data_IF_636117160955
#
_entry.id   IF_636117160955
#
_cell.length_a   1.000
_cell.length_b   1.000
_cell.length_c   1.000
_cell.angle_alpha   90.00
_cell.angle_beta   90.00
_cell.angle_gamma   90.00
#
_symmetry.space_group_name_H-M   'P 1'
#
loop_
_entity.id
_entity.type
_entity.pdbx_description
1 polymer ?
#
# COMPACT_ATOMS: atom_id res chain seq x y z
N UNK A 1 -0.41 19.64 -21.20
CA UNK A 1 -2.18 19.51 -21.15
C UNK A 1 -2.36 18.47 -19.24
N UNK A 2 -0.97 18.01 -19.02
CA UNK A 2 -1.13 17.03 -18.06
C UNK A 2 -1.07 18.06 -16.42
N UNK A 3 -0.68 19.02 -16.47
CA UNK A 3 -0.30 20.13 -15.34
C UNK A 3 -1.51 21.11 -14.86
N UNK A 4 -2.35 20.38 -16.23
CA UNK A 4 -3.66 21.65 -16.09
C UNK A 4 -4.96 20.83 -15.72
N UNK A 5 -5.36 21.19 -13.91
CA UNK A 5 -6.12 20.06 -13.14
C UNK A 5 -7.89 20.40 -13.67
N UNK A 6 -8.09 21.42 -14.61
CA UNK A 6 -9.17 21.61 -15.19
C UNK A 6 -9.46 20.47 -16.22
N UNK A 7 -8.28 19.67 -16.95
CA UNK A 7 -8.45 19.04 -18.17
C UNK A 7 -8.62 17.61 -17.36
N UNK A 8 -9.46 16.70 -18.09
CA UNK A 8 -10.31 15.24 -17.53
C UNK A 8 -8.54 14.60 -16.89
N UNK A 9 -8.68 13.50 -16.19
CA UNK A 9 -7.62 12.83 -15.56
C UNK A 9 -7.08 12.25 -16.89
N UNK A 10 -8.15 11.41 -17.70
CA UNK A 10 -7.73 10.59 -19.22
C UNK A 10 -6.45 11.14 -19.80
N UNK A 11 -7.13 12.38 -19.87
CA UNK A 11 -5.87 13.22 -21.27
C UNK A 11 -5.15 13.62 -20.70
N UNK A 12 -4.79 13.86 -19.07
CA UNK A 12 -3.49 14.32 -18.51
C UNK A 12 -2.87 13.14 -18.47
N UNK A 13 -3.47 12.04 -17.82
CA UNK A 13 -2.18 10.69 -17.84
C UNK A 13 -1.83 10.32 -19.44
N UNK A 14 -2.82 10.25 -20.64
CA UNK A 14 -2.16 10.26 -21.71
C UNK A 14 -1.11 11.23 -22.04
N UNK A 15 -1.11 12.41 -22.20
CA UNK A 15 -0.52 13.52 -21.97
C UNK A 15 1.11 13.29 -21.70
N UNK A 16 0.90 13.19 -20.04
CA UNK A 16 1.93 12.54 -19.49
C UNK A 16 2.84 11.80 -19.86
N UNK A 17 2.06 9.99 -19.87
CA UNK A 17 3.12 8.96 -20.43
C UNK A 17 3.60 9.13 -21.76
N UNK A 18 2.85 10.19 -23.17
CA UNK A 18 3.63 10.54 -24.12
C UNK A 18 4.56 11.36 -24.30
N UNK A 19 4.90 11.63 -22.72
CA UNK A 19 6.13 12.46 -22.63
C UNK A 19 7.25 12.09 -21.83
N UNK A 20 6.79 10.27 -21.03
CA UNK A 20 7.83 10.20 -20.30
C UNK A 20 8.74 8.98 -21.05
N UNK A 21 9.78 9.50 -20.42
CA UNK A 21 10.56 7.86 -21.38
C UNK A 21 10.68 6.65 -20.38
N UNK A 22 11.31 5.60 -20.75
CA UNK A 22 11.50 3.71 -20.58
C UNK A 22 11.72 4.54 -18.99
N UNK A 23 12.96 4.95 -18.71
CA UNK A 23 13.62 5.35 -17.01
C UNK A 23 12.25 6.08 -16.39
N UNK A 24 11.95 6.99 -16.69
CA UNK A 24 10.78 7.64 -16.17
C UNK A 24 9.62 6.78 -15.56
N UNK A 25 8.83 6.06 -16.44
CA UNK A 25 8.14 4.89 -16.52
C UNK A 25 8.69 3.90 -15.52
N UNK A 26 9.45 3.42 -15.74
CA UNK A 26 10.06 2.57 -14.72
C UNK A 26 10.39 2.72 -13.30
N UNK A 27 10.66 4.44 -12.75
CA UNK A 27 10.77 4.97 -11.77
C UNK A 27 9.45 4.95 -10.69
N UNK A 28 8.19 5.33 -11.62
CA UNK A 28 6.92 4.83 -10.99
C UNK A 28 6.37 3.91 -10.71
N UNK A 29 7.15 2.56 -11.20
CA UNK A 29 6.82 1.50 -10.46
C UNK A 29 7.55 1.12 -9.51
N UNK A 30 8.38 2.09 -8.48
CA UNK A 30 9.30 1.75 -7.64
C UNK A 30 9.15 2.22 -6.12
N UNK A 31 8.75 1.72 -5.10
CA UNK A 31 8.59 2.34 -3.73
C UNK A 31 9.77 2.18 -2.97
N UNK A 32 10.46 3.72 -2.73
CA UNK A 32 11.40 3.71 -1.29
C UNK A 32 11.07 3.21 -0.37
N UNK A 33 11.55 2.66 0.24
CA UNK A 33 11.02 2.38 2.00
C UNK A 33 11.91 3.23 2.78
N UNK A 34 11.30 4.07 3.84
CA UNK A 34 11.97 4.69 4.62
C UNK A 34 12.55 6.12 4.24
N UNK A 35 13.70 6.85 5.39
CA UNK A 35 13.84 8.22 5.00
C UNK A 35 15.57 8.03 4.37
N UNK A 36 15.86 7.52 4.94
CA UNK A 36 17.46 6.75 5.36
C UNK A 36 18.62 7.31 4.32
N UNK A 37 17.89 7.39 3.03
CA UNK A 37 18.54 7.21 1.55
C UNK A 37 18.39 8.56 1.08
N UNK A 38 16.92 9.21 1.68
CA UNK A 38 16.92 10.96 1.30
C UNK A 38 17.12 11.99 2.21
N UNK A 39 17.18 11.45 3.47
CA UNK A 39 17.26 12.44 4.58
C UNK A 39 18.35 11.94 5.22
N UNK A 40 19.82 12.36 5.47
CA UNK A 40 20.42 12.24 6.52
C UNK A 40 20.83 13.82 7.46
N UNK A 41 21.48 13.51 8.45
CA UNK A 41 21.74 14.95 8.90
C UNK A 41 20.97 16.34 8.62
N UNK A 42 20.78 16.74 7.43
CA UNK A 42 20.63 17.73 6.68
C UNK A 42 19.37 17.13 5.15
N UNK A 43 18.55 17.93 5.09
CA UNK A 43 17.48 17.75 4.24
C UNK A 43 17.74 18.69 2.63
N UNK A 44 17.88 18.02 1.69
CA UNK A 44 18.04 16.71 1.34
C UNK A 44 19.30 15.95 1.35
N UNK A 45 19.57 14.57 1.31
CA UNK A 45 20.60 14.20 1.19
C UNK A 45 21.54 14.75 0.28
N UNK A 46 22.59 15.19 0.35
CA UNK A 46 23.62 15.93 -0.84
C UNK A 46 24.11 14.30 -1.49
N UNK A 47 23.89 14.16 -2.99
CA UNK A 47 23.57 13.23 -4.17
C UNK A 47 22.47 13.12 -4.29
N UNK A 48 21.79 12.57 -3.73
CA UNK A 48 20.53 11.83 -4.18
C UNK A 48 19.57 12.50 -5.73
N UNK A 49 20.09 13.71 -5.45
CA UNK A 49 19.66 13.70 -7.50
C UNK A 49 20.92 13.45 -8.22
N UNK A 50 21.79 12.62 -8.05
CA UNK A 50 22.31 11.93 -8.86
C UNK A 50 22.32 10.09 -8.68
N UNK A 51 21.45 9.94 -8.09
CA UNK A 51 20.87 8.71 -8.21
C UNK A 51 19.14 8.08 -8.83
N UNK A 52 19.09 7.46 -9.03
CA UNK A 52 17.60 7.08 -9.68
C UNK A 52 16.58 7.88 -9.22
N UNK A 53 16.72 8.76 -8.18
CA UNK A 53 15.15 9.89 -8.24
C UNK A 53 15.11 10.69 -8.99
N UNK A 54 16.51 11.16 -9.78
CA UNK A 54 16.30 12.50 -10.57
C UNK A 54 15.11 11.93 -11.41
N UNK A 55 15.01 10.76 -12.11
CA UNK A 55 13.75 10.29 -12.54
C UNK A 55 12.34 10.17 -12.23
N UNK A 56 12.21 10.40 -11.08
CA UNK A 56 11.30 10.63 -10.01
C UNK A 56 10.92 8.92 -9.24
N UNK A 57 9.98 8.99 -8.71
CA UNK A 57 9.60 7.85 -7.50
C UNK A 57 8.31 7.47 -7.64
N UNK A 58 7.43 6.33 -7.40
CA UNK A 58 6.03 5.91 -7.36
C UNK A 58 5.83 6.73 -5.52
N UNK A 59 6.29 6.09 -4.86
CA UNK A 59 6.09 6.73 -3.90
C UNK A 59 7.21 5.98 -2.70
N UNK A 60 7.03 7.04 -0.97
CA UNK A 60 8.00 6.70 -0.57
C UNK A 60 7.24 6.51 0.94
N UNK A 61 8.01 5.33 1.59
CA UNK A 61 7.20 4.47 2.63
C UNK A 61 7.81 4.86 3.92
N UNK A 62 6.79 4.57 4.90
CA UNK A 62 6.90 4.94 6.11
C UNK A 62 8.13 6.55 6.81
N UNK A 63 8.25 7.34 6.14
CA UNK A 63 8.86 8.39 5.60
C UNK A 63 8.63 9.02 7.35
N UNK A 64 9.67 9.45 8.17
CA UNK A 64 9.42 10.37 9.34
C UNK A 64 8.00 9.53 10.33
N UNK A 65 8.10 8.59 10.41
CA UNK A 65 6.59 7.93 11.26
C UNK A 65 7.28 7.88 12.53
N UNK A 66 8.95 8.19 13.05
CA UNK A 66 9.24 8.14 14.83
C UNK A 66 9.34 6.63 14.84
N UNK A 67 9.03 5.60 14.42
CA UNK A 67 8.79 4.17 14.55
C UNK A 67 9.54 3.12 14.11
N UNK A 68 10.31 2.80 15.48
CA UNK A 68 11.76 1.51 14.49
C UNK A 68 13.06 2.46 14.76
N UNK A 69 14.51 1.70 14.27
CA UNK A 69 15.27 2.14 14.50
C UNK A 69 15.89 3.24 13.27
N UNK A 70 15.63 3.17 12.59
CA UNK A 70 15.74 3.83 11.32
C UNK A 70 15.30 5.40 11.46
N UNK A 71 13.47 5.18 12.04
CA UNK A 71 13.16 6.89 12.28
C UNK A 71 13.94 7.35 13.49
N UNK A 72 14.70 7.05 14.45
CA UNK A 72 15.06 7.46 15.58
C UNK A 72 16.82 8.01 15.44
N UNK A 73 17.37 7.47 13.85
CA UNK A 73 18.53 8.47 13.66
C UNK A 73 18.42 9.89 12.99
N UNK A 74 17.53 10.55 13.11
CA UNK A 74 16.86 11.88 12.98
C UNK A 74 16.11 12.52 13.38
N UNK A 75 15.95 12.55 15.01
CA UNK A 75 15.05 13.11 16.08
C UNK A 75 14.63 14.40 15.86
N UNK A 76 16.09 15.14 15.19
CA UNK A 76 15.40 16.97 15.18
C UNK A 76 14.62 17.38 14.08
N UNK A 77 14.54 16.51 12.79
CA UNK A 77 13.65 16.33 12.14
C UNK A 77 11.81 15.87 12.62
N UNK A 78 11.88 15.44 13.35
CA UNK A 78 10.70 14.91 14.10
C UNK A 78 9.91 15.91 14.79
N UNK A 79 10.69 16.32 14.85
CA UNK A 79 10.58 17.57 16.42
C UNK A 79 11.40 18.99 15.95
N UNK A 80 11.00 19.78 16.14
CA UNK A 80 9.13 20.49 16.54
C UNK A 80 8.78 19.90 15.09
N UNK A 81 6.60 20.15 15.68
CA UNK A 81 6.35 19.57 14.12
C UNK A 81 6.34 20.24 12.73
N UNK A 82 7.00 21.61 12.98
CA UNK A 82 7.56 22.05 11.96
C UNK A 82 8.77 21.46 11.02
N UNK A 83 9.69 21.31 11.70
CA UNK A 83 10.53 20.52 10.91
C UNK A 83 10.33 19.39 10.25
N UNK A 84 9.46 18.38 10.59
CA UNK A 84 8.75 17.72 9.91
C UNK A 84 8.15 17.94 8.94
N UNK A 85 7.05 18.69 8.92
CA UNK A 85 6.31 19.21 7.99
C UNK A 85 7.31 19.76 6.79
N UNK A 86 8.10 20.75 7.02
CA UNK A 86 9.34 21.31 6.28
C UNK A 86 9.87 19.92 5.84
N UNK A 87 10.24 19.04 6.67
CA UNK A 87 10.93 17.98 6.30
C UNK A 87 10.18 17.49 4.66
N UNK A 88 8.94 16.72 4.99
CA UNK A 88 8.22 16.59 3.75
C UNK A 88 7.66 17.47 2.58
N UNK A 89 7.58 18.77 2.87
CA UNK A 89 7.55 19.37 1.76
C UNK A 89 8.63 19.36 1.20
N UNK A 90 10.24 20.36 1.58
CA UNK A 90 11.01 19.85 0.76
C UNK A 90 11.32 18.65 -0.19
N UNK A 91 11.12 17.71 0.55
CA UNK A 91 11.07 16.66 -0.51
C UNK A 91 9.75 16.40 -1.51
N UNK A 92 8.84 16.79 -1.22
CA UNK A 92 7.75 17.08 -2.39
C UNK A 92 8.04 18.45 -3.82
N UNK A 93 8.70 19.11 -2.94
CA UNK A 93 8.78 20.40 -3.92
C UNK A 93 9.91 20.00 -4.74
N UNK A 94 10.68 18.95 -4.65
CA UNK A 94 12.19 18.90 -5.13
C UNK A 94 11.43 17.84 -6.11
N UNK A 95 10.22 16.92 -5.73
CA UNK A 95 9.95 16.38 -6.84
C UNK A 95 8.85 17.38 -8.08
N UNK A 96 8.74 18.37 -7.36
CA UNK A 96 7.93 18.69 -8.60
C UNK A 96 8.26 19.73 -9.00
N UNK A 97 9.31 20.21 -9.01
CA UNK A 97 9.87 21.15 -9.14
C UNK A 97 11.37 21.17 -9.56
N UNK A 98 12.30 20.61 -9.68
CA UNK A 98 13.20 19.85 -10.02
C UNK A 98 13.35 18.58 -10.75
N UNK A 99 12.36 17.67 -10.86
CA UNK A 99 12.60 16.68 -11.68
C UNK A 99 11.43 17.77 -13.14
N UNK A 100 12.13 16.65 -14.49
CA UNK A 100 11.87 17.04 -15.72
C UNK A 100 10.16 17.08 -16.05
N UNK A 101 9.57 16.14 -14.97
CA UNK A 101 8.28 15.80 -15.10
C UNK A 101 7.23 16.67 -14.39
N UNK A 102 8.04 16.82 -13.29
CA UNK A 102 7.36 17.77 -11.82
C UNK A 102 6.23 16.28 -11.11
N UNK A 103 6.18 15.21 -11.38
CA UNK A 103 5.44 14.36 -11.16
C UNK A 103 5.36 14.37 -8.79
N UNK A 104 4.65 14.67 -8.30
CA UNK A 104 4.50 14.73 -7.13
C UNK A 104 4.75 12.91 -6.55
N UNK A 105 5.49 12.79 -5.13
CA UNK A 105 5.77 11.55 -4.70
C UNK A 105 4.38 11.33 -3.66
N UNK A 106 4.00 9.65 -4.15
CA UNK A 106 3.12 9.93 -2.86
C UNK A 106 3.71 9.26 -1.48
N UNK A 107 3.49 9.75 -0.61
CA UNK A 107 4.06 9.28 0.92
C UNK A 107 2.73 8.57 1.38
N UNK A 108 3.45 6.88 1.96
CA UNK A 108 2.51 6.14 2.14
C UNK A 108 2.94 5.74 4.04
N UNK A 109 1.95 5.44 4.42
CA UNK A 109 1.81 4.52 5.69
C UNK A 109 1.09 3.94 6.27
N UNK A 110 1.91 2.99 7.08
CA UNK A 110 1.16 2.26 7.72
C UNK A 110 -0.30 2.43 8.47
N UNK A 111 -1.34 1.47 8.68
CA UNK A 111 -2.61 2.27 9.18
C UNK A 111 -3.87 1.06 9.88
N UNK A 112 -2.62 0.37 10.27
CA UNK A 112 -3.55 -0.93 11.39
C UNK A 112 -3.94 -0.75 12.40
N UNK A 113 -3.10 0.26 13.65
CA UNK A 113 -3.85 0.86 14.43
C UNK A 113 -3.46 2.00 14.23
N UNK A 114 -4.79 2.85 13.79
CA UNK A 114 -4.44 4.07 13.29
C UNK A 114 -3.22 4.94 12.56
N UNK A 115 -2.91 5.82 12.48
CA UNK A 115 -1.51 6.01 11.20
C UNK A 115 -0.62 5.54 12.53
N UNK A 116 0.62 4.77 11.50
CA UNK A 116 2.00 4.71 12.56
C UNK A 116 2.52 5.40 12.38
N UNK A 117 2.19 6.29 13.56
CA UNK A 117 3.04 7.57 13.57
C UNK A 117 3.16 8.01 14.97
N UNK A 118 4.43 8.40 15.66
CA UNK A 118 4.82 8.37 16.91
C UNK A 118 3.57 9.43 17.74
N UNK A 119 3.00 10.46 17.04
CA UNK A 119 2.09 11.39 17.50
C UNK A 119 0.66 11.50 16.57
N UNK A 120 0.55 10.29 16.22
CA UNK A 120 -0.55 9.71 15.98
C UNK A 120 -1.69 9.00 17.20
N UNK A 121 -2.65 8.88 16.91
CA UNK A 121 -3.72 8.16 17.94
C UNK A 121 -3.86 7.01 18.07
N UNK A 122 -3.17 6.32 18.83
CA UNK A 122 -3.22 5.03 18.39
C UNK A 122 -4.60 4.35 18.86
N UNK A 123 -5.50 3.75 17.78
CA UNK A 123 -6.52 2.84 18.02
C UNK A 123 -6.48 1.73 18.47
N UNK A 124 -7.05 1.12 19.17
CA UNK A 124 -7.59 -0.70 19.27
C UNK A 124 -7.17 -1.58 17.96
N UNK A 125 -6.63 -2.69 18.47
CA UNK A 125 -6.60 -3.68 17.17
C UNK A 125 -7.80 -3.94 16.64
N UNK A 126 -7.68 -4.39 15.25
CA UNK A 126 -8.98 -4.58 14.36
C UNK A 126 -9.79 -5.56 14.98
N UNK A 127 -9.17 -6.20 15.22
CA UNK A 127 -10.01 -7.74 16.14
C UNK A 127 -10.93 -6.65 17.15
N UNK A 128 -10.76 -6.06 18.15
CA UNK A 128 -11.25 -5.58 19.04
C UNK A 128 -12.25 -4.65 18.31
N UNK A 129 -11.65 -3.75 17.63
CA UNK A 129 -12.66 -2.80 16.98
C UNK A 129 -14.13 -3.36 16.33
N UNK A 130 -13.65 -4.72 15.53
CA UNK A 130 -14.05 -5.83 15.12
C UNK A 130 -15.48 -6.56 15.78
N UNK A 131 -15.22 -6.63 17.00
CA UNK A 131 -15.65 -7.11 18.41
C UNK A 131 -17.00 -6.03 18.78
N UNK A 132 -16.99 -4.81 18.19
CA UNK A 132 -18.09 -3.57 18.52
C UNK A 132 -19.12 -3.87 17.39
N UNK A 133 -19.23 -4.30 16.63
CA UNK A 133 -19.78 -4.45 15.38
C UNK A 133 -20.90 -3.13 14.99
N UNK A 134 -20.08 -1.88 15.60
CA UNK A 134 -20.38 -0.93 15.24
C UNK A 134 -19.57 0.29 14.21
N UNK A 135 -20.30 0.04 12.97
CA UNK A 135 -19.62 0.92 11.28
C UNK A 135 -19.58 2.02 11.90
N UNK A 136 -20.44 2.90 12.53
CA UNK A 136 -20.03 4.32 12.66
C UNK A 136 -19.23 4.66 13.57
N UNK A 137 -18.80 3.76 14.76
CA UNK A 137 -17.11 3.96 15.04
C UNK A 137 -15.87 3.76 14.06
N UNK A 138 -16.34 2.58 13.36
CA UNK A 138 -15.26 2.60 12.29
C UNK A 138 -15.12 3.62 11.51
N UNK A 139 -15.99 4.14 10.98
CA UNK A 139 -16.09 4.84 9.69
C UNK A 139 -15.32 6.64 10.83
N UNK A 140 -15.70 6.66 12.03
CA UNK A 140 -14.92 7.83 12.89
C UNK A 140 -13.70 7.66 13.10
N UNK A 141 -13.06 6.21 13.31
CA UNK A 141 -11.18 5.65 13.27
C UNK A 141 -10.98 6.10 12.12
N UNK A 142 -11.45 5.65 10.59
CA UNK A 142 -10.65 6.12 9.38
C UNK A 142 -10.57 7.83 8.90
N UNK A 143 -11.54 8.46 9.69
CA UNK A 143 -11.61 9.71 9.75
C UNK A 143 -10.47 10.32 10.78
N UNK A 144 -9.99 9.96 11.92
CA UNK A 144 -8.71 10.32 12.58
C UNK A 144 -7.51 10.08 11.72
N UNK A 145 -7.96 8.69 11.78
CA UNK A 145 -6.52 8.30 10.91
C UNK A 145 -6.07 9.16 9.52
N UNK A 146 -7.00 9.04 8.58
CA UNK A 146 -6.98 10.37 7.67
C UNK A 146 -6.59 11.62 7.86
N UNK A 147 -7.07 12.13 8.71
CA UNK A 147 -7.00 13.49 9.09
C UNK A 147 -5.86 13.60 9.91
N UNK A 148 -5.04 12.80 10.44
CA UNK A 148 -3.63 12.87 10.85
C UNK A 148 -2.46 12.34 9.81
N UNK A 149 -3.07 11.77 9.07
CA UNK A 149 -2.49 11.61 7.69
C UNK A 149 -2.03 12.18 7.01
N UNK A 150 -2.95 13.02 7.14
CA UNK A 150 -2.67 14.38 6.01
C UNK A 150 -2.13 15.35 6.81
N UNK A 151 -2.60 16.02 7.98
CA UNK A 151 -1.43 17.10 8.99
C UNK A 151 0.01 16.52 8.81
N UNK A 152 0.33 15.50 8.88
CA UNK A 152 1.15 14.89 8.82
C UNK A 152 2.10 14.63 7.28
N UNK A 153 1.24 14.80 6.33
CA UNK A 153 1.79 15.03 4.69
C UNK A 153 1.58 13.85 4.31
N UNK A 154 1.18 12.48 4.78
CA UNK A 154 0.99 11.41 4.41
C UNK A 154 -0.17 11.40 3.30
N UNK A 155 -0.19 10.97 2.23
CA UNK A 155 -0.83 11.20 1.11
C UNK A 155 -1.94 9.61 0.83
N UNK A 156 -1.19 8.70 1.50
CA UNK A 156 -1.71 7.05 1.18
C UNK A 156 -1.87 6.28 2.57
N UNK A 157 -2.60 5.80 3.24
CA UNK A 157 -2.68 4.94 4.56
C UNK A 157 -2.74 3.27 3.60
N UNK A 158 -2.18 2.45 4.38
CA UNK A 158 -2.08 0.83 4.10
C UNK A 158 -2.93 0.60 4.98
N UNK A 159 -4.53 0.56 4.77
CA UNK A 159 -5.60 0.14 5.68
C UNK A 159 -6.91 0.42 4.97
N UNK A 160 -8.11 -0.22 5.10
CA UNK A 160 -7.94 -1.65 6.31
C UNK A 160 -7.34 -2.82 5.85
N UNK A 161 -7.05 -3.55 6.37
CA UNK A 161 -7.12 -5.10 6.54
C UNK A 161 -8.15 -6.20 6.30
N UNK A 162 -8.48 -6.61 5.15
CA UNK A 162 -9.21 -7.32 4.72
C UNK A 162 -9.73 -8.71 5.00
N UNK A 163 -8.30 -9.04 5.62
CA UNK A 163 -7.85 -10.75 5.70
C UNK A 163 -8.99 -11.32 6.53
N UNK A 164 -9.60 -12.47 6.45
CA UNK A 164 -10.29 -13.19 7.09
C UNK A 164 -9.55 -14.40 8.21
N UNK A 165 -9.95 -14.30 9.37
CA UNK A 165 -9.49 -14.82 10.08
C UNK A 165 -10.19 -16.49 10.39
N UNK A 166 -9.43 -17.19 10.21
CA UNK A 166 -9.71 -18.63 9.38
C UNK A 166 -9.45 -19.86 10.63
N UNK A 167 -8.30 -19.72 10.75
CA UNK A 167 -7.07 -20.22 12.31
C UNK A 167 -6.56 -19.10 12.83
N UNK A 168 -6.95 -19.44 14.09
CA UNK A 168 -5.89 -18.31 15.14
C UNK A 168 -4.79 -18.43 15.48
N UNK A 169 -4.03 -19.37 14.66
CA UNK A 169 -2.52 -19.40 14.78
C UNK A 169 -2.11 -18.63 13.84
N UNK A 170 -2.40 -18.09 12.73
CA UNK A 170 -2.36 -16.91 11.82
C UNK A 170 -1.47 -16.06 12.76
N UNK A 171 -0.40 -15.51 12.33
CA UNK A 171 0.39 -14.50 13.16
C UNK A 171 -0.11 -13.50 13.31
N UNK A 172 -1.21 -12.62 12.19
CA UNK A 172 -1.89 -11.44 12.04
C UNK A 172 -3.24 -11.53 12.24
N UNK A 173 -3.80 -12.41 13.25
CA UNK A 173 -5.15 -12.53 13.92
C UNK A 173 -5.68 -11.32 14.12
N UNK A 174 -4.76 -10.96 15.07
CA UNK A 174 -5.22 -9.25 15.70
C UNK A 174 -5.11 -8.21 14.54
N UNK A 175 -4.59 -8.47 13.92
CA UNK A 175 -5.27 -6.80 12.30
C UNK A 175 -6.64 -7.27 11.79
N UNK A 176 -6.74 -8.24 11.96
CA UNK A 176 -8.19 -8.28 11.15
C UNK A 176 -9.38 -7.83 12.10
N UNK A 177 -10.72 -7.88 11.35
CA UNK A 177 -12.02 -7.34 11.78
C UNK A 177 -12.71 -8.65 12.31
N UNK A 178 -12.23 -10.16 12.47
CA UNK A 178 -12.91 -11.18 12.62
C UNK A 178 -12.79 -12.09 11.73
N UNK A 179 -13.93 -13.05 11.94
CA UNK A 179 -13.49 -14.90 11.32
C UNK A 179 -14.59 -14.45 9.97
N UNK A 180 -15.93 -13.33 10.04
CA UNK A 180 -17.15 -13.06 9.42
C UNK A 180 -16.99 -12.45 8.16
N UNK A 181 -16.96 -12.75 7.04
CA UNK A 181 -17.09 -12.22 5.59
C UNK A 181 -17.70 -10.90 5.49
N UNK A 182 -18.81 -10.62 6.05
CA UNK A 182 -19.59 -9.80 5.72
C UNK A 182 -19.59 -8.91 6.89
N UNK A 183 -19.25 -9.16 7.97
CA UNK A 183 -18.53 -8.05 9.06
C UNK A 183 -17.80 -7.35 8.52
N UNK A 184 -16.47 -8.03 7.93
CA UNK A 184 -15.14 -7.79 8.24
C UNK A 184 -15.43 -6.43 6.51
N UNK A 185 -16.23 -6.91 5.24
CA UNK A 185 -16.65 -6.10 4.62
C UNK A 185 -17.54 -4.95 4.85
N UNK A 186 -18.46 -4.66 5.90
CA UNK A 186 -19.28 -3.92 6.21
C UNK A 186 -18.54 -2.88 6.63
N UNK A 187 -17.59 -3.16 7.73
CA UNK A 187 -16.53 -2.12 8.64
C UNK A 187 -15.37 -1.89 7.95
N UNK A 188 -14.69 -2.97 6.99
CA UNK A 188 -13.73 -2.22 6.01
C UNK A 188 -14.60 -0.87 5.43
N UNK A 189 -15.72 -1.33 4.00
CA UNK A 189 -16.22 0.00 3.78
C UNK A 189 -16.06 1.19 4.79
N UNK A 190 -16.43 1.12 6.03
CA UNK A 190 -16.57 2.09 6.88
C UNK A 190 -15.27 2.98 6.79
N UNK A 191 -14.00 1.92 7.06
CA UNK A 191 -13.06 2.59 7.21
C UNK A 191 -12.44 3.25 6.07
N UNK A 192 -12.33 2.54 5.04
CA UNK A 192 -11.78 3.35 3.52
C UNK A 192 -12.90 4.44 3.12
N UNK A 193 -14.02 4.53 3.57
CA UNK A 193 -14.68 6.09 3.44
C UNK A 193 -14.63 7.03 4.65
N UNK A 194 -14.25 6.29 6.08
CA UNK A 194 -13.54 7.60 6.68
C UNK A 194 -12.36 7.94 6.51
N UNK A 195 -11.34 7.19 5.87
CA UNK A 195 -10.11 7.68 5.49
C UNK A 195 -9.83 8.51 4.42
N UNK A 196 -10.78 8.20 3.33
CA UNK A 196 -10.79 8.73 1.33
C UNK A 196 -11.52 10.17 2.09
N UNK A 197 -12.49 10.19 2.71
CA UNK A 197 -13.15 11.45 3.29
C UNK A 197 -11.84 12.61 3.47
N UNK A 198 -11.00 12.30 3.80
CA UNK A 198 -10.10 13.64 4.28
C UNK A 198 -9.52 14.00 3.26
N UNK A 199 -8.94 13.19 1.96
CA UNK A 199 -8.44 13.30 1.16
C UNK A 199 -7.17 12.71 0.76
N UNK A 200 -7.01 11.27 1.41
CA UNK A 200 -5.85 10.40 1.52
C UNK A 200 -6.76 9.15 1.29
N UNK A 201 -5.83 8.64 0.42
CA UNK A 201 -5.99 7.23 -0.06
C UNK A 201 -5.76 6.25 1.05
N UNK A 202 -6.55 5.05 0.67
CA UNK A 202 -7.28 3.81 1.55
C UNK A 202 -6.61 2.77 0.60
N UNK A 203 -5.58 1.69 1.21
CA UNK A 203 -4.90 1.03 0.36
C UNK A 203 -5.15 -0.70 1.34
N UNK A 204 -6.34 -1.45 0.50
CA UNK A 204 -7.05 -2.86 1.25
C UNK A 204 -5.35 -3.81 1.44
N UNK A 205 -5.57 -4.55 2.12
CA UNK A 205 -4.41 -5.47 2.09
C UNK A 205 -4.96 -7.23 2.91
N UNK A 206 -4.57 -7.88 2.53
CA UNK A 206 -3.72 -8.41 1.77
C UNK A 206 -4.86 -9.40 0.94
N UNK A 207 -4.52 -8.62 -0.45
CA UNK A 207 -5.29 -9.43 -1.62
C UNK A 207 -4.44 -10.49 -2.14
N UNK A 208 -4.52 -11.70 -2.02
CA UNK A 208 -5.86 -12.15 -1.39
C UNK A 208 -5.69 -13.51 -0.48
N UNK A 209 -6.20 -14.06 0.25
CA UNK A 209 -6.41 -15.28 0.42
C UNK A 209 -4.75 -15.79 1.25
N UNK A 210 -4.53 -14.84 2.12
CA UNK A 210 -3.49 -14.63 2.77
C UNK A 210 -3.30 -15.17 3.92
N UNK A 211 -4.31 -15.20 4.97
CA UNK A 211 -4.79 -15.74 6.38
C UNK A 211 -4.84 -17.35 7.04
N UNK A 212 -3.85 -17.84 6.50
CA UNK A 212 -3.86 -19.36 6.57
C UNK A 212 -2.62 -19.35 7.38
N UNK A 213 -2.47 -20.52 8.50
CA UNK A 213 -1.48 -20.61 9.82
C UNK A 213 0.09 -20.75 9.29
N UNK A 214 -0.28 -21.44 8.16
CA UNK A 214 1.07 -21.98 7.50
C UNK A 214 2.07 -20.94 6.78
N UNK A 215 2.90 -21.01 7.18
CA UNK A 215 4.28 -19.73 6.38
C UNK A 215 3.60 -18.29 6.80
N UNK A 216 3.10 -18.08 7.90
CA UNK A 216 2.58 -16.61 8.31
C UNK A 216 3.46 -15.57 7.65
N UNK A 217 3.18 -14.67 8.42
CA UNK A 217 3.72 -12.88 8.36
C UNK A 217 5.65 -13.36 7.85
N UNK A 218 6.44 -13.99 9.04
CA UNK A 218 7.70 -13.72 9.16
C UNK A 218 8.04 -15.19 8.74
N UNK A 219 6.97 -16.32 8.12
CA UNK A 219 7.92 -17.48 8.16
C UNK A 219 8.66 -17.07 6.28
N UNK A 220 7.97 -17.86 5.41
CA UNK A 220 9.06 -18.07 4.05
C UNK A 220 7.84 -17.52 3.19
N UNK A 221 6.81 -16.98 3.61
CA UNK A 221 6.10 -16.06 2.87
C UNK A 221 5.14 -17.12 1.57
N UNK A 222 5.60 -18.01 1.47
CA UNK A 222 5.75 -19.13 0.58
C UNK A 222 4.01 -19.78 1.18
N UNK A 223 3.07 -19.57 1.04
CA UNK A 223 1.99 -20.78 1.36
C UNK A 223 0.80 -20.99 0.13
N UNK A 224 0.72 -22.40 -0.05
CA UNK A 224 -0.65 -22.78 -0.96
C UNK A 224 -1.69 -22.21 0.26
N UNK A 225 -2.84 -21.78 0.64
CA UNK A 225 -3.93 -22.55 1.60
C UNK A 225 -4.17 -23.13 1.44
N UNK A 226 -4.29 -24.11 0.09
CA UNK A 226 -4.90 -25.08 -0.22
C UNK A 226 -6.65 -24.47 0.49
N UNK A 227 -7.01 -23.82 -0.44
CA UNK A 227 -8.28 -23.49 -0.19
C UNK A 227 -9.81 -23.35 -1.77
N UNK A 228 -10.31 -24.50 -1.70
CA UNK A 228 -11.21 -24.52 -3.33
C UNK A 228 -11.57 -22.91 -3.46
N UNK A 229 -12.18 -23.33 -5.42
CA UNK A 229 -12.85 -22.05 -5.06
C UNK A 229 -13.63 -21.46 -5.14
N UNK A 230 -14.48 -22.22 -4.32
CA UNK A 230 -15.65 -22.12 -3.95
C UNK A 230 -15.83 -21.11 -2.66
N UNK A 231 -14.61 -21.94 -1.64
CA UNK A 231 -14.10 -21.11 -0.37
C UNK A 231 -13.52 -20.05 -0.94
N UNK A 232 -12.45 -19.79 -1.56
CA UNK A 232 -11.74 -18.25 -2.53
C UNK A 232 -12.77 -17.85 -2.46
N UNK A 233 -13.91 -17.72 -3.12
CA UNK A 233 -14.90 -16.92 -3.51
C UNK A 233 -16.07 -16.31 -2.56
N UNK A 234 -16.39 -17.36 -1.82
CA UNK A 234 -17.48 -17.04 -1.20
C UNK A 234 -16.96 -16.16 0.47
N UNK A 235 -15.58 -16.86 0.95
CA UNK A 235 -14.90 -16.31 1.87
C UNK A 235 -14.02 -15.42 2.21
N UNK A 236 -12.53 -15.95 1.71
CA UNK A 236 -11.85 -14.81 1.08
C UNK A 236 -11.89 -13.49 0.49
N UNK A 237 -12.46 -13.29 -0.79
CA UNK A 237 -12.58 -12.33 -2.01
C UNK A 237 -13.49 -11.35 -1.35
N UNK A 238 -14.56 -12.24 -1.05
CA UNK A 238 -16.04 -11.30 -0.54
C UNK A 238 -15.82 -10.17 0.22
N UNK A 239 -14.95 -9.98 0.76
CA UNK A 239 -14.69 -8.95 1.93
C UNK A 239 -14.26 -8.01 0.65
N UNK A 240 -12.84 -8.42 0.14
CA UNK A 240 -12.58 -7.34 -0.88
C UNK A 240 -13.09 -6.66 -2.02
N UNK A 241 -14.07 -7.73 -2.37
CA UNK A 241 -14.81 -7.11 -3.98
C UNK A 241 -16.15 -6.34 -3.04
N UNK A 242 -16.55 -6.81 -2.40
CA UNK A 242 -17.36 -5.56 -1.58
C UNK A 242 -17.15 -4.28 -0.71
N UNK A 243 -16.02 -4.21 -0.72
CA UNK A 243 -15.84 -3.04 -0.25
C UNK A 243 -15.03 -2.15 -1.06
N UNK A 244 -14.40 -2.72 -2.41
CA UNK A 244 -14.19 -1.99 -3.75
C UNK A 244 -15.72 -1.54 -4.78
N UNK A 245 -16.27 -2.33 -4.01
CA UNK A 245 -17.98 -1.60 -5.23
C UNK A 245 -18.06 -0.98 -4.33
N UNK A 246 -18.24 -0.91 -2.62
CA UNK A 246 -19.08 0.31 -1.90
C UNK A 246 -18.14 1.00 -1.68
N UNK A 247 -16.90 1.56 -2.22
CA UNK A 247 -15.94 2.69 -0.96
C UNK A 247 -15.11 2.81 -2.19
N UNK A 248 -14.52 2.13 -3.20
CA UNK A 248 -14.07 2.74 -4.68
C UNK A 248 -12.15 3.07 -3.74
N UNK A 249 -11.59 2.08 -3.20
CA UNK A 249 -10.58 2.45 -2.53
C UNK A 249 -9.61 2.61 -3.70
N UNK A 250 -8.27 3.60 -3.31
CA UNK A 250 -7.43 3.72 -4.57
C UNK A 250 -5.98 2.99 -4.20
N UNK A 251 -5.91 2.30 -3.62
CA UNK A 251 -5.22 0.99 -3.70
C UNK A 251 -5.37 -0.15 -3.13
N UNK A 252 -5.23 -1.40 -3.46
CA UNK A 252 -4.71 -2.22 -3.24
C UNK A 252 -3.71 -2.93 -3.10
N UNK A 253 -3.18 -3.66 -2.35
CA UNK A 253 -1.94 -4.70 -1.97
C UNK A 253 -2.56 -6.05 -2.19
N UNK A 254 -1.46 -6.30 -2.82
CA UNK A 254 -1.32 -7.92 -3.07
C UNK A 254 -0.75 -8.89 -2.23
N UNK A 255 -0.83 -9.94 -1.45
CA UNK A 255 -0.69 -10.60 -0.43
C UNK A 255 0.86 -11.28 -1.13
N UNK A 256 1.52 -12.36 0.26
CA UNK A 256 2.46 -12.88 -0.09
C UNK A 256 2.39 -14.51 -0.69
N UNK A 257 1.39 -14.95 -0.55
CA UNK A 257 1.23 -16.59 -0.63
C UNK A 257 1.03 -16.63 -2.32
N UNK A 258 0.50 -18.02 -2.64
CA UNK A 258 0.34 -18.50 -3.36
C UNK A 258 -1.23 -19.26 -3.56
N UNK A 259 -1.79 -19.27 -4.82
CA UNK A 259 -2.87 -20.07 -4.85
C UNK A 259 -2.58 -21.14 -5.67
N UNK A 260 -2.94 -22.40 -5.79
CA UNK A 260 -2.82 -23.46 -6.76
C UNK A 260 -1.56 -22.97 -7.33
N UNK A 261 -0.42 -22.93 -6.86
CA UNK A 261 0.99 -22.97 -6.95
C UNK A 261 1.19 -21.92 -7.53
N UNK A 262 0.36 -20.84 -8.07
CA UNK A 262 0.85 -19.24 -9.01
C UNK A 262 0.99 -18.12 -7.46
N UNK A 263 1.73 -17.66 -7.37
CA UNK A 263 2.01 -16.52 -6.70
C UNK A 263 0.57 -15.36 -6.49
N UNK A 264 0.27 -14.93 -5.78
CA UNK A 264 -0.89 -13.92 -6.11
C UNK A 264 -0.22 -12.59 -6.76
N UNK A 265 0.51 -12.27 -6.13
CA UNK A 265 1.37 -11.12 -6.48
C UNK A 265 1.88 -11.04 -8.32
N UNK A 266 1.96 -12.59 -9.07
CA UNK A 266 2.14 -12.73 -10.12
C UNK A 266 0.82 -13.05 -11.19
N UNK A 267 0.06 -13.59 -10.64
CA UNK A 267 -1.44 -14.14 -11.01
C UNK A 267 -2.25 -13.43 -11.55
N UNK A 268 -2.34 -13.51 -12.99
CA UNK A 268 -2.87 -11.94 -13.89
C UNK A 268 -4.68 -12.86 -13.53
N UNK A 269 -4.99 -14.06 -13.09
CA UNK A 269 -6.17 -14.48 -12.77
C UNK A 269 -6.63 -13.53 -11.52
N UNK A 270 -6.10 -13.43 -10.45
CA UNK A 270 -6.12 -12.36 -9.31
C UNK A 270 -6.18 -10.95 -9.48
N UNK A 271 -4.98 -10.43 -10.38
CA UNK A 271 -4.80 -9.09 -10.42
C UNK A 271 -5.54 -8.18 -11.26
N UNK A 272 -5.57 -9.15 -12.22
CA UNK A 272 -6.68 -8.26 -13.43
C UNK A 272 -7.98 -9.01 -13.61
N UNK A 273 -8.00 -10.09 -14.16
CA UNK A 273 -9.73 -10.90 -14.16
C UNK A 273 -10.44 -10.45 -12.93
N UNK A 274 -10.29 -10.95 -12.26
CA UNK A 274 -11.06 -10.81 -10.86
C UNK A 274 -11.18 -9.12 -10.19
N UNK A 275 -10.08 -8.77 -10.13
CA UNK A 275 -9.43 -7.38 -9.07
C UNK A 275 -10.22 -6.45 -10.17
N UNK A 276 -10.15 -6.14 -11.32
CA UNK A 276 -10.23 -5.33 -12.67
C UNK A 276 -11.59 -5.28 -13.23
N UNK A 277 -11.52 -6.51 -13.85
CA UNK A 277 -12.76 -6.81 -14.75
C UNK A 277 -13.60 -7.32 -13.87
N UNK A 278 -14.13 -8.03 -13.21
CA UNK A 278 -15.22 -8.60 -12.22
C UNK A 278 -15.20 -7.88 -11.54
N UNK A 279 -13.99 -7.04 -10.20
CA UNK A 279 -14.82 -6.20 -9.38
C UNK A 279 -14.68 -4.83 -9.56
N UNK A 280 -14.44 -4.28 -10.78
CA UNK A 280 -14.42 -3.00 -11.23
C UNK A 280 -13.30 -2.53 -10.61
N UNK A 281 -12.26 -2.48 -10.20
CA UNK A 281 -10.85 -1.91 -9.31
C UNK A 281 -10.29 -0.94 -10.64
N UNK A 282 -10.20 -0.06 -10.29
CA UNK A 282 -9.96 1.03 -11.13
C UNK A 282 -8.27 2.19 -10.63
N UNK A 283 -7.93 1.37 -9.45
CA UNK A 283 -6.85 2.13 -8.69
C UNK A 283 -5.97 1.67 -8.83
N UNK A 284 -4.60 1.81 -7.93
CA UNK A 284 -3.42 1.12 -8.23
C UNK A 284 -2.85 -0.58 -7.57
N UNK A 285 -2.43 -1.57 -7.96
CA UNK A 285 -2.03 -2.43 -7.18
C UNK A 285 -0.26 -2.33 -6.39
N UNK A 286 -0.18 -2.29 -5.60
CA UNK A 286 1.25 -2.12 -4.99
C UNK A 286 1.52 -3.60 -4.23
N UNK A 287 2.59 -4.07 -4.24
CA UNK A 287 2.96 -5.32 -4.19
C UNK A 287 2.93 -4.99 -2.08
N UNK A 288 3.37 -5.86 -1.55
CA UNK A 288 3.16 -6.42 0.21
C UNK A 288 5.07 -6.24 -0.19
N UNK A 289 5.88 -6.28 0.76
CA UNK A 289 7.25 -5.78 1.23
C UNK A 289 7.89 -7.31 0.65
N UNK A 290 8.76 -6.59 -0.81
CA UNK A 290 9.38 -7.96 -1.06
C UNK A 290 8.76 -9.46 -2.12
N UNK A 291 7.41 -8.99 -2.26
CA UNK A 291 6.69 -9.91 -2.69
C UNK A 291 6.87 -9.90 -4.16
N UNK A 292 7.59 -9.09 -4.93
CA UNK A 292 8.12 -9.56 -6.22
C UNK A 292 9.50 -10.57 -6.64
N UNK A 293 10.19 -9.86 -5.21
CA UNK A 293 11.50 -10.95 -4.89
C UNK A 293 11.23 -12.15 -4.92
N UNK A 294 10.23 -12.64 -4.07
CA UNK A 294 9.41 -13.81 -3.71
C UNK A 294 9.13 -14.80 -4.82
N UNK A 295 8.71 -14.08 -5.71
CA UNK A 295 8.01 -14.71 -6.98
C UNK A 295 9.69 -15.39 -7.75
N UNK A 296 10.30 -15.07 -7.56
CA UNK A 296 12.04 -15.78 -8.00
C UNK A 296 12.77 -16.82 -6.85
N UNK A 297 12.83 -15.89 -5.41
CA UNK A 297 13.75 -16.47 -4.49
C UNK A 297 13.13 -17.82 -3.35
N UNK A 298 11.30 -17.38 -3.40
CA UNK A 298 10.91 -18.33 -2.49
C UNK A 298 10.08 -19.50 -3.50
N UNK A 299 9.03 -18.68 -3.82
CA UNK A 299 8.42 -19.20 -4.78
C UNK A 299 8.49 -20.30 -6.22
N UNK A 300 10.04 -20.01 -6.31
CA UNK A 300 10.71 -20.22 -7.30
C UNK A 300 10.07 -20.78 -8.68
N UNK A 301 9.01 -19.89 -9.16
CA UNK A 301 8.40 -19.79 -10.58
C UNK A 301 8.84 -18.52 -11.71
N UNK A 302 9.79 -18.17 -11.54
CA UNK A 302 10.93 -16.97 -12.06
C UNK A 302 12.24 -17.74 -11.69
N UNK A 303 13.17 -17.92 -13.40
CA UNK A 303 14.90 -17.95 -13.13
C UNK A 303 15.32 -17.42 -12.80
N UNK A 304 15.16 -15.93 -12.86
CA UNK A 304 15.50 -14.79 -12.51
C UNK A 304 14.50 -13.71 -12.26
N UNK A 305 15.18 -12.77 -11.28
CA UNK A 305 14.54 -11.53 -11.08
C UNK A 305 13.70 -10.92 -12.15
N UNK A 306 14.53 -10.76 -12.98
CA UNK A 306 13.80 -10.03 -14.31
C UNK A 306 12.91 -10.57 -14.78
N UNK A 307 12.87 -11.84 -14.80
CA UNK A 307 11.28 -12.44 -15.26
C UNK A 307 10.55 -12.38 -14.16
N UNK A 308 11.06 -12.24 -12.76
CA UNK A 308 9.46 -12.33 -11.86
C UNK A 308 8.76 -10.91 -11.70
N UNK A 309 10.05 -9.92 -12.02
CA UNK A 309 9.44 -8.55 -12.74
C UNK A 309 8.40 -8.61 -13.58
N UNK A 310 8.80 -9.53 -14.55
CA UNK A 310 8.08 -9.39 -16.05
C UNK A 310 6.35 -9.76 -15.37
N UNK A 311 6.89 -10.87 -14.94
CA UNK A 311 5.50 -11.52 -14.62
C UNK A 311 4.47 -11.01 -13.84
N UNK A 312 4.99 -10.06 -12.82
CA UNK A 312 4.39 -9.40 -12.04
C UNK A 312 3.70 -7.93 -12.89
N UNK A 313 4.58 -7.59 -13.78
CA UNK A 313 3.99 -6.39 -14.68
C UNK A 313 3.05 -7.11 -15.57
N UNK A 314 3.03 -8.35 -16.40
CA UNK A 314 2.04 -8.71 -16.88
C UNK A 314 0.42 -9.31 -16.60
N UNK A 315 1.09 -9.41 -14.86
CA UNK A 315 -0.21 -10.12 -14.02
C UNK A 315 -1.27 -8.01 -13.52
N UNK A 316 -0.74 -7.44 -14.03
CA UNK A 316 -1.24 -6.32 -13.13
C UNK A 316 -1.31 -5.16 -12.15
N UNK A 317 0.16 -5.99 -11.65
CA UNK A 317 0.87 -4.99 -10.17
C UNK A 317 1.32 -3.65 -11.16
N UNK A 318 0.95 -2.83 -10.19
CA UNK A 318 1.77 -1.51 -10.47
C UNK A 318 3.07 -1.07 -9.97
N UNK A 319 3.03 -1.02 -8.77
CA UNK A 319 3.96 -0.46 -7.67
C UNK A 319 4.63 -1.59 -6.96
N UNK A 320 5.88 -1.64 -7.02
CA UNK A 320 6.79 -2.79 -5.91
C UNK A 320 7.25 -2.47 -4.85
N UNK A 321 6.78 -2.82 -3.56
CA UNK A 321 7.27 -1.94 -2.23
C UNK A 321 8.79 -2.87 -1.74
N UNK A 322 10.04 -2.23 -1.77
CA UNK A 322 11.22 -2.97 -1.57
C UNK A 322 11.83 -2.20 -0.78
N UNK A 323 12.97 -2.75 0.19
CA UNK A 323 13.51 -2.15 1.67
C UNK A 323 14.66 -1.84 0.97
N UNK A 324 15.12 -1.77 0.17
CA UNK A 324 16.45 -1.56 -0.49
C UNK A 324 16.65 -1.09 -1.52
#
# INVERSE_FOLDING_TARGET
IYEDPSQPVEKRVADLLSQMSVEEKTCQLATLYGYGRVLKDSLPVAGWKNEIWKDGIANIDEMLNGVGKKSAQVPGLLYPFSNHAEAVNTVQRWFVEETRLGIPVDFTNEGIHGLNHTKATPLPAPIAIGSTWNKELVRRAGVIAGQEAKALGYTNVYAPILDIVRDPRWGRTLECYGEEPYLIAALGTEMVNGIQSQGVAATLKHYAVYSVPKGGRDGNCRTDPHVAPRELHELFLYPFKKVIQNSHPMGVMSSYNDWDGVPVSSSYYFLTELLREEYGFDGYVVSDSEAVEFVESKHHVADTYDEAVRQVLEAGLNVRTHFT
#
